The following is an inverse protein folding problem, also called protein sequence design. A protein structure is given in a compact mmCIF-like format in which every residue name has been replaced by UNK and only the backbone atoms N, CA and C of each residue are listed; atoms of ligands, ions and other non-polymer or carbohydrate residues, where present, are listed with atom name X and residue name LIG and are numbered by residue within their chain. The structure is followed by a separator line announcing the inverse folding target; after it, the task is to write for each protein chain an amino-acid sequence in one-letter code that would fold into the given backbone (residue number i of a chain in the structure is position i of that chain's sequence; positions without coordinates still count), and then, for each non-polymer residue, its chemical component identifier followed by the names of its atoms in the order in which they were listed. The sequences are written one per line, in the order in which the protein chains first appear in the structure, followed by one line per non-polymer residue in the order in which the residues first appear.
data_IF_160271623762
#
_entry.id   IF_160271623762
#
_cell.length_a   1.000
_cell.length_b   1.000
_cell.length_c   1.000
_cell.angle_alpha   90.00
_cell.angle_beta   90.00
_cell.angle_gamma   90.00
#
_symmetry.space_group_name_H-M   'P 1'
#
loop_
_entity.id
_entity.type
_entity.pdbx_description
1 polymer ?
#
# COMPACT_ATOMS: atom_id res chain seq x y z
N UNK A 1 -11.27 -13.05 0.68
CA UNK A 1 -11.26 -11.07 1.30
C UNK A 1 -9.72 -11.16 2.16
N UNK A 2 -9.03 -9.19 1.90
CA UNK A 2 -8.07 -9.34 2.52
C UNK A 2 -8.42 -8.19 2.72
N UNK A 3 -7.35 -7.75 4.10
CA UNK A 3 -7.65 -6.62 4.65
C UNK A 3 -6.16 -5.92 5.01
N UNK A 4 -5.80 -5.01 4.21
CA UNK A 4 -4.40 -4.31 4.53
C UNK A 4 -4.61 -2.73 5.25
N UNK A 5 -3.42 -2.86 5.66
CA UNK A 5 -3.19 -1.66 6.55
C UNK A 5 -1.44 -1.22 6.11
N UNK A 6 -1.35 0.22 5.68
CA UNK A 6 -0.02 0.54 5.20
C UNK A 6 0.48 2.00 6.55
N UNK A 7 1.56 1.85 6.91
CA UNK A 7 2.23 3.09 8.12
C UNK A 7 3.55 3.20 7.58
N UNK A 8 3.70 4.75 7.97
CA UNK A 8 4.40 5.56 7.34
C UNK A 8 5.44 6.64 8.40
N UNK A 9 6.33 6.54 8.86
CA UNK A 9 6.92 7.28 9.75
C UNK A 9 6.57 8.57 9.71
N UNK A 10 6.60 9.11 10.93
CA UNK A 10 6.23 11.08 10.18
C UNK A 10 7.35 11.52 9.51
N UNK A 11 9.04 11.31 9.49
CA UNK A 11 9.90 11.54 9.39
C UNK A 11 10.07 11.23 7.14
N UNK A 12 9.14 10.45 7.16
CA UNK A 12 8.94 9.81 5.40
C UNK A 12 7.33 10.07 4.94
N UNK A 13 6.32 10.42 5.94
CA UNK A 13 5.53 10.81 5.30
C UNK A 13 5.20 12.27 4.11
N UNK A 14 6.06 13.01 4.27
CA UNK A 14 6.42 13.96 3.38
C UNK A 14 6.76 13.60 1.47
N UNK A 15 7.61 12.06 2.05
CA UNK A 15 8.12 11.28 0.25
C UNK A 15 7.54 10.11 -0.09
N UNK A 16 6.63 9.71 1.04
CA UNK A 16 5.45 8.52 0.64
C UNK A 16 4.48 8.32 1.67
N UNK A 17 3.28 8.66 1.10
CA UNK A 17 2.88 8.26 1.97
C UNK A 17 1.48 7.02 2.01
N UNK A 18 1.45 6.53 3.05
CA UNK A 18 0.42 5.34 3.29
C UNK A 18 -0.37 5.22 2.60
N UNK A 19 -1.20 6.02 2.39
CA UNK A 19 -3.04 5.94 1.26
C UNK A 19 -1.96 5.73 -0.12
N UNK A 20 -1.01 5.78 -0.54
CA UNK A 20 -0.47 5.64 -1.67
C UNK A 20 0.19 4.34 -1.90
N UNK A 21 0.73 3.98 -0.95
CA UNK A 21 1.43 2.59 -0.36
C UNK A 21 -0.08 1.37 -0.67
N UNK A 22 -1.21 1.81 0.39
CA UNK A 22 -1.67 0.43 0.75
C UNK A 22 -2.83 0.75 -0.92
N UNK A 23 -2.81 1.73 -1.18
CA UNK A 23 -3.95 1.71 -2.52
C UNK A 23 -2.95 1.08 -3.73
N UNK A 24 -1.43 0.90 -3.77
CA UNK A 24 -0.89 0.35 -4.88
C UNK A 24 -1.32 -1.16 -4.73
N UNK A 25 -0.73 -1.81 -3.29
CA UNK A 25 -1.27 -3.10 -3.29
C UNK A 25 -2.53 -3.65 -3.22
N UNK A 26 -3.54 -2.80 -2.76
CA UNK A 26 -4.99 -3.26 -2.74
C UNK A 26 -5.57 -3.27 -4.42
N UNK A 27 -5.01 -2.44 -5.48
CA UNK A 27 -5.58 -2.37 -6.93
C UNK A 27 -5.35 -4.07 -7.04
N UNK A 28 -3.91 -4.25 -7.01
CA UNK A 28 -3.70 -5.59 -7.25
C UNK A 28 -4.03 -7.04 -6.72
N UNK A 29 -4.80 -6.90 -5.42
CA UNK A 29 -5.88 -7.39 -4.86
C UNK A 29 -7.79 -6.97 -5.27
N UNK A 30 -7.50 -7.12 -6.35
CA UNK A 30 -8.94 -6.46 -6.56
C UNK A 30 -9.64 -5.54 -5.51
N UNK A 31 -9.06 -4.52 -4.76
CA UNK A 31 -9.81 -3.59 -3.75
C UNK A 31 -8.84 -1.96 -4.07
N UNK A 32 -9.39 -1.11 -3.02
CA UNK A 32 -9.21 0.24 -3.25
C UNK A 32 -9.15 0.14 -1.28
N UNK A 33 -8.23 1.75 -1.31
CA UNK A 33 -7.92 2.28 0.31
C UNK A 33 -7.85 3.57 0.25
N UNK A 34 -7.63 4.00 1.07
CA UNK A 34 -6.97 5.52 1.81
C UNK A 34 -6.95 4.90 2.69
N UNK A 35 -6.56 6.49 3.01
CA UNK A 35 -6.50 7.46 4.24
C UNK A 35 -5.09 8.23 5.01
N UNK A 36 -5.07 8.22 5.73
CA UNK A 36 -3.88 9.67 6.24
C UNK A 36 -2.23 9.49 5.60
N UNK A 37 -1.28 10.50 5.43
CA UNK A 37 -0.17 10.34 5.29
C UNK A 37 0.85 8.90 5.82
N UNK A 38 0.51 9.14 7.25
CA UNK A 38 0.94 8.47 8.02
C UNK A 38 0.35 6.82 8.22
N UNK A 39 -0.46 6.81 8.11
CA UNK A 39 -1.79 5.63 8.29
C UNK A 39 -3.00 5.53 7.29
N UNK A 40 -3.07 4.32 6.63
CA UNK A 40 -3.96 3.95 5.60
C UNK A 40 -4.00 2.26 5.94
N UNK A 41 -5.93 1.97 5.26
CA UNK A 41 -6.11 1.00 4.87
C UNK A 41 -7.24 0.92 4.03
N UNK A 42 -7.20 -0.75 3.19
CA UNK A 42 -7.79 -1.28 2.67
C UNK A 42 -8.42 -2.13 2.52
N UNK A 43 -9.02 -2.73 1.23
CA UNK A 43 -9.39 -4.24 1.38
C UNK A 43 -9.55 -4.27 -0.25
N UNK A 44 -9.79 -6.02 -0.28
CA UNK A 44 -9.24 -6.92 -1.25
C UNK A 44 -10.10 -8.13 -1.42
N UNK A 45 -10.22 -8.57 -2.51
CA UNK A 45 -11.40 -9.34 -3.17
C UNK A 45 -10.46 -10.55 -3.37
N UNK A 46 -9.17 -10.25 -4.00
CA UNK A 46 -8.83 -11.41 -4.31
C UNK A 46 -7.15 -11.93 -3.09
N UNK A 47 -7.57 -12.82 -2.41
CA UNK A 47 -6.62 -13.07 -1.46
C UNK A 47 -5.40 -13.77 -1.95
N UNK A 48 -5.33 -15.07 -3.10
CA UNK A 48 -4.50 -15.32 -3.72
C UNK A 48 -3.76 -14.60 -4.37
N UNK A 49 -3.79 -13.56 -4.59
CA UNK A 49 -2.83 -11.90 -5.50
C UNK A 49 -1.72 -11.50 -3.82
N UNK A 50 -2.45 -11.71 -3.20
CA UNK A 50 -1.24 -11.16 -2.03
C UNK A 50 0.25 -11.33 -2.18
N UNK A 51 0.61 -12.28 -2.30
CA UNK A 51 2.09 -12.68 -2.71
C UNK A 51 2.89 -11.76 -3.65
N UNK A 52 2.16 -11.82 -4.92
CA UNK A 52 2.48 -10.93 -5.21
C UNK A 52 2.46 -9.35 -5.38
N UNK A 53 1.38 -9.19 -4.91
CA UNK A 53 1.08 -7.83 -4.53
C UNK A 53 1.75 -6.79 -3.32
N UNK A 54 2.37 -7.78 -2.42
CA UNK A 54 3.48 -7.76 -1.27
C UNK A 54 4.92 -7.55 -1.93
N UNK A 55 4.91 -8.36 -2.52
CA UNK A 55 6.76 -8.56 -3.76
C UNK A 55 6.58 -7.03 -4.34
N UNK A 56 5.90 -6.53 -5.03
CA UNK A 56 6.07 -5.48 -5.75
C UNK A 56 5.95 -4.19 -4.88
N UNK A 57 6.12 -3.95 -3.81
CA UNK A 57 6.34 -2.80 -2.99
C UNK A 57 7.50 -2.33 -2.74
N UNK A 58 9.05 -3.25 -2.58
CA UNK A 58 10.02 -2.61 -2.85
C UNK A 58 10.75 -1.95 -3.99
N UNK A 59 9.94 -2.28 -5.04
CA UNK A 59 10.10 -1.88 -6.34
C UNK A 59 9.32 -0.53 -6.63
N UNK A 60 8.37 -0.43 -6.13
CA UNK A 60 7.33 0.72 -5.78
C UNK A 60 7.67 1.91 -5.44
N UNK A 61 8.18 1.60 -4.02
CA UNK A 61 9.44 2.62 -3.19
C UNK A 61 10.38 3.03 -3.63
N UNK A 62 10.82 2.25 -4.62
CA UNK A 62 12.30 2.63 -5.01
C UNK A 62 11.75 3.78 -6.19
N UNK A 63 10.92 3.69 -7.41
CA UNK A 63 10.64 4.52 -7.84
C UNK A 63 9.90 5.73 -7.67
N UNK A 64 9.11 5.58 -6.00
CA UNK A 64 9.26 6.83 -5.33
C UNK A 64 9.56 7.57 -4.16
N UNK A 65 10.62 6.73 -4.15
CA UNK A 65 11.49 7.82 -3.27
C UNK A 65 12.92 8.39 -4.25
N UNK A 66 13.13 7.78 -5.24
CA UNK A 66 13.90 8.83 -6.62
C UNK A 66 13.49 10.43 -6.77
#
# INVERSE_FOLDING_TARGET
KVSLIAGVTSDLTGRVKAGELVNHVASQVGGKGGGRPDMAQAGGSQPDALPDALNSVPAWLENTLR
#
